data_IF_218046765701
#
_entry.id   IF_218046765701
#
_cell.length_a   1.000
_cell.length_b   1.000
_cell.length_c   1.000
_cell.angle_alpha   90.00
_cell.angle_beta   90.00
_cell.angle_gamma   90.00
#
_symmetry.space_group_name_H-M   'P 1'
#
loop_
_entity.id
_entity.type
_entity.pdbx_description
1 polymer ?
#
# COMPACT_ATOMS: atom_id res chain seq x y z
N UNK A 1 -11.62 3.41 18.38
CA UNK A 1 -11.67 2.94 18.69
C UNK A 1 -10.91 2.52 17.51
N UNK A 2 -10.84 2.78 17.04
CA UNK A 2 -9.54 1.93 16.49
C UNK A 2 -9.26 2.35 15.96
N UNK A 3 -8.41 3.51 15.86
CA UNK A 3 -7.49 3.67 14.63
C UNK A 3 -6.97 2.97 13.66
N UNK A 4 -6.40 1.47 14.27
CA UNK A 4 -5.76 -0.04 13.75
C UNK A 4 -6.57 -0.23 12.79
N UNK A 5 -8.17 -0.42 12.98
CA UNK A 5 -9.26 -1.33 12.79
C UNK A 5 -9.62 -0.45 11.10
N UNK A 6 -9.70 1.35 11.03
CA UNK A 6 -9.63 1.94 10.39
C UNK A 6 -8.32 2.30 9.41
N UNK A 7 -7.12 1.91 9.95
CA UNK A 7 -6.26 1.81 9.01
C UNK A 7 -6.14 0.93 8.32
N UNK A 8 -6.59 -0.54 8.68
CA UNK A 8 -6.57 -2.04 8.52
C UNK A 8 -7.44 -1.76 7.00
N UNK A 9 -8.58 -1.45 7.69
CA UNK A 9 -9.70 -1.12 6.33
C UNK A 9 -9.10 -0.75 5.26
N UNK A 10 -8.38 0.87 5.32
CA UNK A 10 -7.87 1.02 4.18
C UNK A 10 -7.33 0.45 3.33
N UNK A 11 -5.88 -0.18 4.40
CA UNK A 11 -5.08 -0.93 3.40
C UNK A 11 -5.88 -1.98 2.70
N UNK A 12 -6.81 -2.76 2.91
CA UNK A 12 -7.53 -4.21 2.51
C UNK A 12 -8.07 -2.83 1.41
N UNK A 13 -8.40 -2.30 1.47
CA UNK A 13 -8.95 -1.43 0.27
C UNK A 13 -8.27 -1.53 -1.02
N UNK A 14 -6.72 -0.98 -0.49
CA UNK A 14 -6.17 -0.36 -0.99
C UNK A 14 -5.48 -2.01 -2.35
N UNK A 15 -5.19 -3.17 -1.18
CA UNK A 15 -4.83 -4.44 -1.76
C UNK A 15 -5.86 -4.44 -2.96
N UNK A 16 -7.16 -4.46 -2.55
CA UNK A 16 -8.55 -4.83 -3.74
C UNK A 16 -7.83 -3.90 -4.98
N UNK A 17 -7.61 -2.91 -4.73
CA UNK A 17 -7.38 -1.74 -5.68
C UNK A 17 -5.98 -2.34 -6.96
N UNK A 18 -5.19 -2.63 -6.13
CA UNK A 18 -3.91 -3.11 -6.79
C UNK A 18 -3.66 -4.68 -6.96
N UNK A 19 -4.79 -5.35 -6.90
CA UNK A 19 -4.46 -6.67 -7.23
C UNK A 19 -4.40 -7.70 -8.60
N UNK A 20 -5.01 -6.79 -9.65
CA UNK A 20 -4.23 -6.74 -10.50
C UNK A 20 -2.73 -6.05 -11.05
N UNK A 21 -2.60 -5.24 -10.37
CA UNK A 21 -1.01 -4.87 -10.60
C UNK A 21 0.07 -5.55 -9.47
N UNK A 22 -0.21 -6.44 -9.49
CA UNK A 22 0.62 -7.79 -8.16
C UNK A 22 0.48 -9.16 -8.47
N UNK A 23 1.27 -10.03 -8.21
CA UNK A 23 1.08 -11.41 -8.64
C UNK A 23 0.64 -11.95 -7.22
N UNK A 24 0.46 -13.16 -7.30
CA UNK A 24 -0.32 -13.75 -6.49
C UNK A 24 0.55 -13.68 -5.46
N UNK A 25 1.83 -14.13 -5.53
CA UNK A 25 2.68 -14.16 -3.96
C UNK A 25 3.10 -12.72 -3.61
N UNK A 26 3.21 -11.80 -4.23
CA UNK A 26 3.03 -10.39 -4.35
C UNK A 26 2.24 -9.76 -2.79
N UNK A 27 0.71 -10.18 -3.47
CA UNK A 27 -0.31 -9.89 -2.43
C UNK A 27 -0.41 -10.50 -1.15
N UNK A 28 0.02 -11.74 -1.14
CA UNK A 28 0.17 -12.78 -0.13
C UNK A 28 0.94 -12.00 0.69
N UNK A 29 2.65 -11.60 0.79
CA UNK A 29 3.02 -10.88 1.25
C UNK A 29 2.83 -9.68 1.56
N UNK A 30 2.45 -9.05 1.43
CA UNK A 30 1.38 -7.58 1.90
C UNK A 30 0.60 -8.29 2.32
N UNK A 31 -0.25 -9.11 2.31
CA UNK A 31 -1.23 -9.54 3.08
C UNK A 31 -0.70 -9.91 4.98
N UNK A 32 -0.05 -10.56 4.36
CA UNK A 32 0.78 -11.27 5.70
C UNK A 32 1.46 -9.56 6.98
N UNK A 33 1.69 -8.91 5.58
CA UNK A 33 2.16 -7.67 6.17
C UNK A 33 1.02 -6.57 7.06
N UNK A 34 0.04 -6.83 6.26
CA UNK A 34 -1.24 -6.18 7.01
C UNK A 34 -1.28 -6.65 8.10
N UNK A 35 -1.83 -8.22 7.92
CA UNK A 35 -2.05 -8.59 9.49
C UNK A 35 -1.19 -8.56 10.21
N UNK A 36 -0.08 -8.72 10.37
CA UNK A 36 0.44 -8.67 11.14
C UNK A 36 0.51 -7.42 11.74
N UNK A 37 -0.04 -6.32 11.16
CA UNK A 37 0.07 -4.97 11.70
C UNK A 37 1.09 -4.08 11.47
N UNK A 38 2.20 -4.21 10.20
CA UNK A 38 2.90 -3.84 9.73
C UNK A 38 2.11 -2.98 8.76
N UNK A 39 2.19 -2.29 8.97
CA UNK A 39 1.35 -1.08 8.45
C UNK A 39 1.95 -0.21 7.22
N UNK A 40 3.09 0.27 8.08
CA UNK A 40 3.99 0.88 7.04
C UNK A 40 5.30 0.14 6.01
N UNK A 41 5.50 -0.90 6.58
CA UNK A 41 6.00 -1.93 5.54
C UNK A 41 5.24 -2.42 4.33
N UNK A 42 3.65 -2.56 4.86
CA UNK A 42 2.95 -2.60 3.90
C UNK A 42 2.88 -1.93 2.32
N UNK A 43 2.77 -0.64 2.85
CA UNK A 43 2.60 0.63 2.17
C UNK A 43 3.94 0.85 1.07
N UNK A 44 5.12 1.20 1.80
CA UNK A 44 6.23 0.20 1.28
C UNK A 44 6.37 -0.84 0.42
N UNK A 45 5.72 -2.02 0.58
CA UNK A 45 6.03 -3.38 -0.46
C UNK A 45 5.20 -2.89 -1.52
N UNK A 46 3.51 -2.48 -1.00
CA UNK A 46 3.30 -2.07 -2.82
C UNK A 46 3.69 -1.38 -3.78
N UNK A 47 4.06 -0.20 -3.07
CA UNK A 47 5.01 0.58 -4.18
C UNK A 47 5.99 -0.15 -4.45
N UNK A 48 7.06 -0.55 -3.78
CA UNK A 48 8.35 -0.98 -4.26
C UNK A 48 7.77 -2.07 -5.41
N UNK A 49 6.67 -3.22 -4.95
CA UNK A 49 6.31 -3.56 -6.52
C UNK A 49 5.71 -3.19 -7.40
N UNK A 50 4.82 -2.05 -7.16
CA UNK A 50 4.20 -1.44 -8.51
C UNK A 50 5.66 -1.15 -9.61
N UNK A 51 6.34 -0.43 -8.70
CA UNK A 51 7.76 0.05 -9.24
C UNK A 51 8.48 -0.82 -10.09
N UNK A 52 8.99 -1.61 -9.52
CA UNK A 52 9.92 -2.69 -9.82
C UNK A 52 8.74 -3.48 -11.09
N UNK A 53 7.84 -3.71 -10.96
CA UNK A 53 7.06 -4.38 -12.20
C UNK A 53 6.71 -3.60 -13.42
N UNK A 54 6.70 -2.19 -13.03
CA UNK A 54 6.43 -0.99 -14.34
C UNK A 54 5.01 -1.63 -14.31
N UNK A 55 4.28 -1.16 -13.20
CA UNK A 55 2.43 -1.42 -13.60
C UNK A 55 2.22 0.25 -12.41
N UNK A 56 2.28 0.88 -13.13
CA UNK A 56 1.83 2.34 -12.31
C UNK A 56 0.64 1.93 -11.53
N UNK A 57 0.48 2.58 -10.06
CA UNK A 57 -0.53 2.26 -9.27
C UNK A 57 -1.73 3.19 -10.28
N UNK A 58 -3.40 2.22 -10.28
CA UNK A 58 -4.58 2.93 -10.40
C UNK A 58 -4.27 4.48 -9.76
N UNK A 59 -4.79 5.54 -10.35
CA UNK A 59 -5.31 6.69 -9.76
C UNK A 59 -5.82 6.75 -8.14
N UNK A 60 -6.72 5.61 -7.88
CA UNK A 60 -7.51 5.63 -6.73
C UNK A 60 -6.71 5.11 -5.84
N UNK A 61 -5.68 4.02 -6.39
CA UNK A 61 -4.81 3.25 -5.20
C UNK A 61 -3.51 4.13 -4.57
N UNK A 62 -3.28 4.98 -5.75
CA UNK A 62 -2.41 5.94 -5.55
C UNK A 62 -2.85 7.30 -4.17
N UNK A 63 -3.74 7.79 -4.75
CA UNK A 63 -4.88 8.69 -3.48
C UNK A 63 -4.35 8.13 -2.23
N UNK A 64 -4.99 6.76 -2.29
CA UNK A 64 -4.81 5.88 -0.76
C UNK A 64 -3.89 5.66 -0.47
N UNK A 65 -2.83 5.22 -1.23
CA UNK A 65 -1.29 5.56 -0.57
C UNK A 65 -0.92 6.92 -0.36
N UNK A 66 -1.06 7.91 -0.84
CA UNK A 66 -0.86 9.14 -0.40
C UNK A 66 -0.95 9.37 0.84
N UNK A 67 -2.75 9.04 1.29
CA UNK A 67 -3.44 9.24 2.18
C UNK A 67 -2.48 8.12 3.63
N UNK A 68 -2.63 7.19 3.08
CA UNK A 68 -1.86 6.02 3.98
C UNK A 68 -0.53 6.75 4.51
N UNK A 69 0.33 7.47 3.41
CA UNK A 69 1.58 8.30 3.93
C UNK A 69 1.76 9.00 4.74
N UNK A 70 0.82 9.76 5.03
CA UNK A 70 0.31 10.93 5.76
C UNK A 70 0.00 10.80 6.79
N UNK A 71 -0.92 9.62 7.27
CA UNK A 71 -1.43 9.04 8.23
C UNK A 71 0.11 8.44 9.10
N UNK A 72 0.97 7.73 8.51
CA UNK A 72 2.24 7.31 9.02
C UNK A 72 3.13 8.18 9.28
N UNK A 73 3.26 9.09 8.58
CA UNK A 73 4.19 9.75 9.00
C UNK A 73 5.69 9.52 7.68
N UNK A 74 4.82 9.25 6.05
CA UNK A 74 5.72 9.26 5.30
C UNK A 74 6.11 10.13 4.29
N UNK A 75 7.15 9.96 3.93
CA UNK A 75 7.39 10.82 3.11
C UNK A 75 6.83 9.98 1.05
N UNK A 76 6.05 10.68 0.68
CA UNK A 76 5.89 9.97 -0.51
C UNK A 76 6.50 9.73 -1.48
N UNK A 77 7.53 11.26 -1.50
CA UNK A 77 8.79 11.05 -2.33
C UNK A 77 9.45 9.77 -2.15
N UNK A 78 9.69 9.10 -1.06
CA UNK A 78 10.59 7.98 -0.85
C UNK A 78 9.79 7.07 -1.21
N UNK A 79 8.75 6.94 -1.38
CA UNK A 79 7.79 6.17 -2.31
C UNK A 79 7.71 6.10 -3.54
N UNK A 80 8.47 6.72 -4.52
CA UNK A 80 8.59 6.96 -5.59
C UNK A 80 7.39 7.49 -6.17
N UNK A 81 6.39 8.43 -5.53
CA UNK A 81 5.01 8.62 -6.42
C UNK A 81 5.05 10.07 -6.55
N UNK A 82 5.89 10.45 -6.23
CA UNK A 82 6.61 12.30 -6.68
C UNK A 82 7.22 12.33 -8.00
N UNK A 83 6.98 11.39 -9.35
CA UNK A 83 7.61 11.24 -10.27
C UNK A 83 7.51 12.62 -11.17
#
# INVERSE_FOLDING_TARGET
MQEGDEMQGVLLNLLAQVQSNLSPAQMDEVDRLVTAGSHRQAVETVCRFSHDGRHPLPMQARAMVFKLADRLGMDPAQLGLMD
#
